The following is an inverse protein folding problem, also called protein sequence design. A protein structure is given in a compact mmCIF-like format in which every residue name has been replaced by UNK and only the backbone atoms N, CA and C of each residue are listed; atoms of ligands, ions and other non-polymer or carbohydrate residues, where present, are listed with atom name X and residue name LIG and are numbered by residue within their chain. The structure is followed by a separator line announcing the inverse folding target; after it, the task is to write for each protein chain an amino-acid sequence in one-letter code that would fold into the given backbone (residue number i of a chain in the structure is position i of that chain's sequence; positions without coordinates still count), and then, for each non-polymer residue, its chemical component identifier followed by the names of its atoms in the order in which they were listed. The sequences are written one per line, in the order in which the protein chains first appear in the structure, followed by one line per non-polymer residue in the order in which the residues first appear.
data_IF_790844178660
#
_entry.id   IF_790844178660
#
_cell.length_a   1.000
_cell.length_b   1.000
_cell.length_c   1.000
_cell.angle_alpha   90.00
_cell.angle_beta   90.00
_cell.angle_gamma   90.00
#
_symmetry.space_group_name_H-M   'P 1'
#
loop_
_entity.id
_entity.type
_entity.pdbx_description
1 polymer ?
#
# COMPACT_ATOMS: atom_id res chain seq x y z
N UNK A 1 38.03 4.22 12.75
CA UNK A 1 37.13 5.42 13.12
C UNK A 1 37.72 6.55 12.18
N UNK A 2 36.93 7.85 12.70
CA UNK A 2 37.33 8.84 11.34
C UNK A 2 36.95 10.06 12.69
N UNK A 3 37.48 11.06 12.28
CA UNK A 3 37.82 12.74 12.52
C UNK A 3 36.37 13.59 12.52
N UNK A 4 36.04 14.71 13.07
CA UNK A 4 35.00 15.67 12.18
C UNK A 4 35.25 16.01 11.01
N UNK A 5 36.14 15.74 10.63
CA UNK A 5 36.49 16.05 9.17
C UNK A 5 36.27 14.81 8.07
N UNK A 6 35.63 13.69 8.61
CA UNK A 6 35.49 12.69 7.70
C UNK A 6 37.01 11.72 7.49
N UNK A 7 37.80 12.04 7.72
CA UNK A 7 39.38 11.80 7.62
C UNK A 7 39.43 10.33 8.67
N UNK A 8 39.82 9.31 7.91
CA UNK A 8 40.12 8.11 8.50
C UNK A 8 41.27 7.95 9.59
N UNK A 9 41.26 8.18 10.62
CA UNK A 9 42.27 8.38 12.07
C UNK A 9 43.01 6.80 12.09
N UNK A 10 42.12 5.67 11.85
CA UNK A 10 42.38 4.64 12.71
C UNK A 10 41.99 3.29 12.24
N UNK A 11 42.36 2.04 12.19
CA UNK A 11 41.32 1.11 12.47
C UNK A 11 41.36 0.70 13.49
N UNK A 12 39.65 0.12 14.23
CA UNK A 12 39.82 0.05 15.58
C UNK A 12 39.34 -1.67 15.02
N UNK A 13 40.18 -2.25 15.80
CA UNK A 13 40.12 -3.85 16.26
C UNK A 13 39.68 -4.26 17.40
N UNK A 14 38.61 -4.92 17.59
CA UNK A 14 38.21 -5.13 19.22
C UNK A 14 37.58 -6.71 18.98
N UNK A 15 37.98 -7.29 19.74
CA UNK A 15 37.29 -8.87 20.27
C UNK A 15 35.98 -8.38 21.19
N UNK A 16 34.91 -8.67 20.96
CA UNK A 16 34.01 -8.76 21.62
C UNK A 16 32.53 -9.72 21.80
N UNK A 17 32.09 -10.07 22.75
CA UNK A 17 30.94 -11.45 22.46
C UNK A 17 29.56 -10.71 21.99
N UNK A 18 28.95 -9.54 21.92
CA UNK A 18 28.28 -8.88 21.48
C UNK A 18 28.57 -7.48 20.97
N UNK A 19 28.10 -7.20 19.55
CA UNK A 19 28.08 -5.91 19.40
C UNK A 19 26.97 -5.13 18.45
N UNK A 20 26.25 -3.92 18.66
CA UNK A 20 25.41 -3.36 18.31
C UNK A 20 25.74 -1.80 17.51
N UNK A 21 25.32 -2.08 16.54
CA UNK A 21 25.58 -0.85 15.84
C UNK A 21 24.09 -0.14 15.24
N UNK A 22 24.09 1.14 15.53
CA UNK A 22 22.93 2.11 14.90
C UNK A 22 23.59 3.28 13.72
N UNK A 23 22.39 3.01 12.82
CA UNK A 23 22.63 3.64 11.48
C UNK A 23 21.09 4.85 11.82
N UNK A 24 22.18 5.75 11.23
CA UNK A 24 21.02 7.46 10.88
C UNK A 24 21.34 7.76 9.82
N UNK A 25 20.46 8.30 8.68
CA UNK A 25 20.42 8.59 7.66
C UNK A 25 21.61 7.56 6.83
N UNK A 26 21.63 6.58 6.82
CA UNK A 26 22.34 5.70 5.60
C UNK A 26 23.96 5.53 6.37
N UNK A 27 24.17 6.36 7.69
CA UNK A 27 25.41 6.27 8.29
C UNK A 27 25.36 5.41 9.55
N UNK A 28 26.84 5.59 9.73
CA UNK A 28 27.03 4.58 11.51
C UNK A 28 26.94 5.98 12.43
N UNK A 29 26.56 5.56 13.31
CA UNK A 29 26.15 6.67 13.78
C UNK A 29 26.40 6.19 15.74
N UNK A 30 26.31 5.26 15.93
CA UNK A 30 27.11 4.46 17.01
C UNK A 30 27.15 2.98 17.07
N UNK A 31 28.00 2.94 17.77
CA UNK A 31 28.96 1.43 17.79
C UNK A 31 28.96 0.98 19.70
N UNK A 32 27.98 -0.12 19.90
CA UNK A 32 28.39 -0.32 21.66
C UNK A 32 28.68 -1.74 21.19
N UNK A 33 30.03 -2.42 22.15
CA UNK A 33 30.45 -3.51 22.81
C UNK A 33 30.18 -3.98 23.69
N UNK A 34 30.12 -4.92 24.20
CA UNK A 34 29.56 -5.53 25.21
C UNK A 34 30.34 -6.57 25.61
N UNK A 35 30.62 -6.62 27.18
CA UNK A 35 31.50 -7.80 27.52
C UNK A 35 33.05 -7.73 26.94
N UNK A 36 33.33 -7.97 28.26
CA UNK A 36 35.20 -7.95 27.73
C UNK A 36 35.32 -7.43 26.18
N UNK A 37 35.79 -5.88 26.50
CA UNK A 37 36.24 -4.83 25.22
C UNK A 37 37.68 -4.74 25.74
N UNK A 38 38.70 -5.64 24.84
CA UNK A 38 39.79 -5.24 24.38
C UNK A 38 39.95 -5.31 22.83
N UNK A 39 40.28 -3.74 22.82
CA UNK A 39 40.48 -3.35 22.01
C UNK A 39 41.52 -2.19 21.34
N UNK A 40 41.98 -2.20 19.88
CA UNK A 40 43.27 -1.27 19.97
C UNK A 40 43.02 -0.50 18.63
N UNK A 41 43.01 0.89 18.84
CA UNK A 41 43.12 1.71 17.73
C UNK A 41 44.31 1.43 16.53
N UNK A 42 44.47 0.94 15.99
CA UNK A 42 45.87 0.79 14.76
C UNK A 42 45.80 1.85 13.68
N UNK A 43 46.66 3.00 12.85
CA UNK A 43 46.56 3.76 11.89
C UNK A 43 46.64 2.76 10.79
N UNK A 44 46.33 3.36 10.01
CA UNK A 44 46.14 2.14 8.35
C UNK A 44 47.49 1.58 8.27
N UNK A 45 48.41 2.65 8.30
CA UNK A 45 49.74 2.40 7.56
C UNK A 45 50.48 0.65 8.56
N UNK A 46 49.88 0.97 9.33
CA UNK A 46 50.75 -0.05 10.48
C UNK A 46 49.54 -1.55 10.17
N UNK A 47 48.33 -1.27 9.70
CA UNK A 47 47.86 -2.47 9.62
C UNK A 47 47.35 -3.61 9.26
N UNK A 48 47.86 -4.55 9.16
CA UNK A 48 48.13 -5.82 8.51
C UNK A 48 47.40 -6.04 7.18
N UNK A 49 48.09 -6.03 6.03
CA UNK A 49 47.26 -5.97 4.64
C UNK A 49 46.55 -7.00 4.94
N UNK A 50 46.58 -8.31 5.22
CA UNK A 50 45.89 -9.84 5.09
C UNK A 50 44.76 -9.49 6.33
N UNK A 51 44.82 -8.45 7.24
CA UNK A 51 43.36 -8.52 8.47
C UNK A 51 42.48 -7.23 7.46
N UNK A 52 43.01 -6.11 6.91
CA UNK A 52 41.99 -5.57 6.22
C UNK A 52 40.78 -5.76 5.76
N UNK A 53 40.76 -7.09 5.73
CA UNK A 53 39.26 -7.42 5.36
C UNK A 53 38.70 -8.27 6.48
N UNK A 54 37.46 -8.13 6.88
CA UNK A 54 36.73 -9.10 8.00
C UNK A 54 36.88 -10.23 7.64
N UNK A 55 37.81 -11.37 8.07
CA UNK A 55 37.86 -12.81 8.01
C UNK A 55 36.72 -13.26 7.72
N UNK A 56 36.59 -13.89 7.02
CA UNK A 56 35.06 -14.33 6.57
C UNK A 56 33.70 -13.83 6.57
N UNK A 57 33.95 -12.38 5.98
CA UNK A 57 32.78 -11.95 5.51
C UNK A 57 32.70 -11.80 4.66
N UNK A 58 31.17 -12.65 4.13
CA UNK A 58 30.74 -12.23 2.70
C UNK A 58 29.47 -11.42 2.37
N UNK A 59 30.23 -10.05 1.99
CA UNK A 59 29.90 -9.08 1.22
C UNK A 59 28.99 -9.44 -0.07
N UNK A 60 27.30 -9.34 0.60
CA UNK A 60 26.37 -9.93 -0.81
C UNK A 60 25.34 -8.36 -1.22
N UNK A 61 25.89 -7.12 -1.01
CA UNK A 61 25.59 -6.01 -1.79
C UNK A 61 25.46 -6.63 -3.22
N UNK A 62 25.79 -7.21 -3.95
CA UNK A 62 25.42 -7.83 -5.29
C UNK A 62 23.82 -8.29 -5.35
N UNK A 63 23.69 -8.54 -4.02
CA UNK A 63 21.97 -9.14 -3.95
C UNK A 63 20.99 -8.28 -3.68
N UNK A 64 21.42 -7.13 -2.84
CA UNK A 64 20.40 -6.61 -2.47
C UNK A 64 19.49 -5.61 -3.89
N UNK A 65 18.34 -6.10 -3.31
CA UNK A 65 17.54 -5.28 -4.07
C UNK A 65 16.80 -3.83 -3.74
N UNK A 66 17.03 -2.79 -4.95
CA UNK A 66 17.36 -1.43 -5.03
C UNK A 66 15.95 -0.57 -5.38
N UNK A 67 15.12 -1.91 -5.86
CA UNK A 67 14.20 -1.32 -6.37
C UNK A 67 12.87 -1.91 -6.22
N UNK A 68 10.83 -1.99 -5.91
CA UNK A 68 10.14 -2.31 -6.60
C UNK A 68 10.25 -4.10 -7.71
N UNK A 69 10.75 -3.19 -8.77
CA UNK A 69 10.48 -3.87 -9.85
C UNK A 69 11.86 -5.13 -9.80
N UNK A 70 12.81 -4.91 -8.77
CA UNK A 70 14.05 -6.01 -8.95
C UNK A 70 13.40 -6.90 -7.84
N UNK A 71 11.76 -6.91 -7.06
CA UNK A 71 11.54 -8.18 -6.64
C UNK A 71 11.64 -9.09 -7.47
N UNK A 72 11.35 -9.05 -8.72
CA UNK A 72 10.33 -9.57 -9.57
C UNK A 72 12.03 -9.97 -11.04
N UNK A 73 13.11 -9.38 -10.49
CA UNK A 73 13.93 -10.04 -11.83
C UNK A 73 14.45 -11.36 -11.53
N UNK A 74 14.16 -11.90 -13.11
CA UNK A 74 14.06 -13.17 -13.80
C UNK A 74 13.00 -14.05 -13.43
N UNK A 75 12.14 -13.40 -12.86
CA UNK A 75 10.01 -13.62 -13.32
C UNK A 75 9.79 -12.86 -14.43
N UNK A 76 9.20 -13.66 -15.58
CA UNK A 76 8.39 -13.23 -16.38
C UNK A 76 7.37 -12.87 -16.03
N UNK A 77 6.71 -11.56 -16.56
CA UNK A 77 5.33 -10.91 -15.89
C UNK A 77 3.92 -11.70 -15.90
N UNK A 78 3.35 -11.43 -15.14
CA UNK A 78 2.14 -12.55 -15.28
C UNK A 78 1.14 -12.07 -15.95
N UNK A 79 0.48 -12.94 -16.68
CA UNK A 79 -0.64 -12.42 -17.38
C UNK A 79 -2.11 -12.25 -16.51
N UNK A 80 -2.42 -11.22 -16.95
CA UNK A 80 -3.35 -10.89 -15.70
C UNK A 80 -4.76 -11.41 -16.55
N UNK A 81 -5.40 -11.72 -16.37
CA UNK A 81 -6.81 -11.70 -16.26
C UNK A 81 -7.39 -11.60 -16.26
N UNK A 82 -9.07 -10.82 -16.84
CA UNK A 82 -9.70 -9.87 -16.69
C UNK A 82 -10.61 -10.19 -15.70
N UNK A 83 -10.69 -9.62 -14.78
CA UNK A 83 -11.60 -10.16 -13.64
C UNK A 83 -13.04 -10.30 -13.71
N UNK A 84 -13.99 -11.31 -13.64
CA UNK A 84 -15.05 -11.60 -14.44
C UNK A 84 -16.33 -11.60 -12.85
N UNK A 85 -16.73 -10.44 -13.19
CA UNK A 85 -17.64 -10.21 -11.49
C UNK A 85 -18.52 -11.19 -11.91
N UNK A 86 -18.90 -11.41 -10.46
CA UNK A 86 -20.50 -12.78 -10.58
C UNK A 86 -21.74 -11.92 -11.35
N UNK A 87 -22.20 -12.54 -11.89
CA UNK A 87 -23.32 -12.58 -12.52
C UNK A 87 -24.49 -12.00 -11.62
N UNK A 88 -25.22 -10.80 -11.63
CA UNK A 88 -26.17 -10.87 -10.53
C UNK A 88 -27.51 -11.88 -11.04
N UNK A 89 -28.10 -12.32 -9.56
CA UNK A 89 -28.92 -13.26 -9.33
C UNK A 89 -30.10 -12.31 -10.30
N UNK A 90 -30.87 -13.84 -10.94
CA UNK A 90 -32.38 -13.68 -11.76
C UNK A 90 -33.12 -12.80 -10.56
N UNK A 91 -33.96 -12.31 -11.23
CA UNK A 91 -34.83 -11.20 -10.50
C UNK A 91 -36.06 -12.73 -10.82
N UNK A 92 -36.79 -12.96 -9.34
CA UNK A 92 -37.98 -13.38 -9.55
C UNK A 92 -38.97 -12.64 -10.08
N UNK A 93 -39.27 -13.08 -11.40
CA UNK A 93 -40.50 -12.57 -12.21
C UNK A 93 -41.66 -12.23 -11.22
N UNK A 94 -41.90 -13.10 -10.47
CA UNK A 94 -43.44 -12.90 -9.31
C UNK A 94 -43.06 -11.85 -8.31
N UNK A 95 -42.06 -11.06 -8.22
CA UNK A 95 -41.87 -9.49 -7.74
C UNK A 95 -42.29 -8.30 -8.46
N UNK A 96 -42.06 -8.25 -10.22
CA UNK A 96 -42.59 -7.44 -10.97
C UNK A 96 -43.54 -7.68 -11.37
N UNK A 97 -44.65 -8.86 -11.61
CA UNK A 97 -46.04 -8.85 -11.91
C UNK A 97 -46.66 -7.98 -11.41
N UNK A 98 -47.28 -7.51 -12.52
CA UNK A 98 -48.24 -6.41 -12.14
C UNK A 98 -49.76 -7.13 -12.02
N UNK A 99 -49.74 -7.11 -10.27
CA UNK A 99 -50.81 -7.38 -9.59
C UNK A 99 -52.05 -6.72 -10.02
N UNK A 100 -53.01 -8.13 -10.39
CA UNK A 100 -54.23 -7.33 -10.20
C UNK A 100 -54.61 -6.18 -9.63
N UNK A 101 -55.44 -5.07 -9.98
CA UNK A 101 -55.65 -3.91 -8.63
C UNK A 101 -56.45 -4.10 -7.66
N UNK A 102 -57.13 -5.72 -8.18
CA UNK A 102 -58.60 -5.95 -7.05
C UNK A 102 -57.58 -7.12 -6.03
N UNK A 103 -56.36 -7.16 -6.25
CA UNK A 103 -55.60 -8.40 -5.49
C UNK A 103 -54.83 -7.32 -4.12
N UNK A 104 -55.87 -6.87 -3.19
CA UNK A 104 -55.03 -5.90 -2.16
C UNK A 104 -54.71 -6.97 -1.23
N UNK A 105 -53.09 -6.91 -1.13
CA UNK A 105 -52.65 -7.74 0.17
C UNK A 105 -52.60 -6.94 1.42
N UNK A 106 -54.11 -6.85 1.69
CA UNK A 106 -54.38 -6.82 3.14
C UNK A 106 -54.94 -7.70 3.67
N UNK A 107 -54.55 -8.04 4.77
CA UNK A 107 -54.49 -8.95 5.88
C UNK A 107 -56.42 -9.32 5.96
N UNK A 108 -56.90 -10.15 6.42
CA UNK A 108 -58.29 -10.66 6.64
C UNK A 108 -58.46 -9.85 8.14
N UNK A 109 -57.02 -9.55 9.08
CA UNK A 109 -57.43 -9.65 10.20
C UNK A 109 -56.71 -7.97 10.27
N UNK A 110 -56.47 -7.23 9.58
CA UNK A 110 -56.24 -5.62 9.19
C UNK A 110 -57.58 -4.35 9.02
N UNK A 111 -57.53 -3.70 9.57
CA UNK A 111 -58.57 -2.58 9.88
C UNK A 111 -58.27 -1.48 8.70
N UNK A 112 -57.29 -1.53 7.83
CA UNK A 112 -57.00 -1.07 6.63
C UNK A 112 -58.18 -1.70 5.57
N UNK A 113 -59.07 -0.06 4.99
CA UNK A 113 -59.73 -0.14 3.66
C UNK A 113 -59.19 0.49 2.70
N UNK A 114 -59.67 -0.01 1.89
CA UNK A 114 -58.94 0.62 0.36
C UNK A 114 -59.88 1.99 0.45
N UNK A 115 -61.30 2.38 1.20
CA UNK A 115 -61.26 3.82 1.05
C UNK A 115 -60.65 4.60 1.83
N UNK A 116 -59.95 4.16 3.23
CA UNK A 116 -58.94 4.94 3.89
C UNK A 116 -57.64 4.92 3.72
N UNK A 117 -57.22 3.83 2.40
CA UNK A 117 -55.82 3.88 1.71
C UNK A 117 -55.85 5.24 1.03
N UNK A 118 -56.54 6.06 0.68
CA UNK A 118 -56.76 7.33 0.01
C UNK A 118 -56.31 8.31 0.72
N UNK A 119 -55.05 8.95 -0.49
CA UNK A 119 -54.50 10.25 0.16
C UNK A 119 -54.96 11.12 0.63
N UNK A 120 -55.03 12.06 1.43
CA UNK A 120 -55.67 13.35 2.10
C UNK A 120 -55.18 14.83 0.97
N UNK A 121 -56.65 15.56 1.10
CA UNK A 121 -55.76 16.53 0.75
C UNK A 121 -54.69 17.32 1.66
N UNK A 122 -54.41 16.96 2.34
CA UNK A 122 -53.32 17.39 3.51
C UNK A 122 -52.29 16.43 3.27
N UNK A 123 -51.99 15.61 2.95
CA UNK A 123 -51.04 14.31 2.67
C UNK A 123 -50.00 14.66 1.52
N UNK A 124 -50.42 15.85 0.62
CA UNK A 124 -49.65 16.29 -0.43
C UNK A 124 -48.36 17.19 -0.08
N UNK A 125 -47.23 17.29 -0.21
CA UNK A 125 -46.13 18.06 0.24
C UNK A 125 -46.76 18.90 -0.54
N UNK A 126 -46.00 20.13 0.13
CA UNK A 126 -47.13 21.31 -0.49
C UNK A 126 -45.60 22.29 -1.34
N UNK A 127 -44.83 21.00 -1.42
CA UNK A 127 -43.03 21.14 -2.10
C UNK A 127 -42.66 20.39 -3.26
N UNK A 128 -42.84 20.35 -4.40
CA UNK A 128 -42.47 19.16 -5.21
C UNK A 128 -40.85 19.65 -5.29
N UNK A 129 -39.80 19.02 -4.05
CA UNK A 129 -38.68 19.79 -4.99
C UNK A 129 -38.20 18.85 -6.43
N UNK A 130 -37.57 19.60 -7.54
CA UNK A 130 -37.50 18.91 -8.55
C UNK A 130 -36.32 17.67 -8.38
N UNK A 131 -36.66 16.41 -9.26
CA UNK A 131 -35.71 15.39 -9.21
C UNK A 131 -34.22 16.11 -9.28
N UNK A 132 -33.04 15.76 -8.27
CA UNK A 132 -31.80 16.00 -8.31
C UNK A 132 -31.27 14.55 -9.53
N UNK A 133 -30.85 14.73 -10.70
CA UNK A 133 -30.04 13.90 -11.58
C UNK A 133 -29.04 13.21 -10.49
N UNK A 134 -29.10 11.88 -10.36
CA UNK A 134 -28.06 10.92 -9.24
C UNK A 134 -26.98 11.10 -10.36
N UNK A 135 -26.04 11.48 -9.02
CA UNK A 135 -24.57 11.63 -9.18
C UNK A 135 -23.66 10.46 -9.65
N UNK A 136 -24.00 9.83 -10.02
CA UNK A 136 -23.23 8.16 -11.04
C UNK A 136 -22.43 8.79 -12.48
N UNK A 137 -23.22 10.04 -12.74
CA UNK A 137 -22.41 10.25 -14.31
C UNK A 137 -21.30 11.12 -14.08
N UNK A 138 -20.62 11.19 -13.04
CA UNK A 138 -19.15 11.74 -13.37
C UNK A 138 -18.46 11.12 -14.11
N UNK A 139 -17.96 11.13 -15.02
CA UNK A 139 -17.17 11.13 -15.98
C UNK A 139 -15.70 11.27 -15.60
N UNK A 140 -15.59 9.99 -15.27
CA UNK A 140 -13.77 10.41 -15.01
C UNK A 140 -12.88 10.81 -15.35
N UNK A 141 -12.10 11.85 -15.29
CA UNK A 141 -10.54 12.43 -16.37
C UNK A 141 -10.19 11.16 -16.89
N UNK A 142 -9.91 11.21 -18.01
CA UNK A 142 -8.97 10.33 -18.75
C UNK A 142 -7.77 10.82 -18.85
N UNK A 143 -6.88 11.57 -17.64
CA UNK A 143 -5.34 11.54 -17.93
C UNK A 143 -4.77 11.11 -16.58
N UNK A 144 -3.54 10.05 -16.50
CA UNK A 144 -2.51 10.69 -17.57
C UNK A 144 -1.15 9.71 -17.37
N UNK A 145 -1.30 9.23 -18.71
CA UNK A 145 -0.43 7.75 -19.10
C UNK A 145 0.94 8.41 -18.82
N UNK A 146 1.89 8.03 -18.16
CA UNK A 146 3.05 7.59 -17.87
C UNK A 146 3.99 8.93 -18.72
N UNK A 147 4.40 10.32 -18.47
CA UNK A 147 5.29 10.72 -19.31
C UNK A 147 6.74 10.20 -18.86
N UNK A 148 7.24 9.16 -19.46
CA UNK A 148 8.67 9.28 -19.97
C UNK A 148 9.35 10.24 -20.12
N UNK A 149 9.40 11.07 -19.72
CA UNK A 149 10.54 12.21 -19.75
C UNK A 149 11.68 11.26 -20.27
N UNK A 150 12.17 10.84 -21.11
CA UNK A 150 13.61 10.76 -21.97
C UNK A 150 14.11 11.80 -22.33
N UNK A 151 15.07 12.64 -21.57
CA UNK A 151 16.18 13.86 -21.81
C UNK A 151 17.29 12.87 -22.52
N UNK A 152 17.39 12.83 -23.51
CA UNK A 152 18.56 12.67 -24.63
C UNK A 152 18.78 14.01 -24.72
N UNK A 153 19.80 14.66 -24.20
CA UNK A 153 20.45 15.98 -24.48
C UNK A 153 22.31 15.73 -24.02
N UNK A 154 22.62 15.24 -24.42
CA UNK A 154 24.50 15.75 -25.28
C UNK A 154 25.27 15.25 -23.77
#
# INVERSE_FOLDING_TARGET
MRNNDAELIGINNTLASSVEIMFEEQQIKDIYYYNQVDGDLTPEDEFPFNARKLQGFNWRGEERILSKEGLFDGEEEPELTEIEGISLPEEPEEFFEEREKDDLLLDKNSRLNPKVLKNRKTDSLKYKKKVSPDSIKKKIPEVDTLKTDTNQDR
#
